data_IF_010679018830
#
_entry.id   IF_010679018830
#
_cell.length_a   1.000
_cell.length_b   1.000
_cell.length_c   1.000
_cell.angle_alpha   90.00
_cell.angle_beta   90.00
_cell.angle_gamma   90.00
#
_symmetry.space_group_name_H-M   'P 1'
#
loop_
_entity.id
_entity.type
_entity.pdbx_description
1 polymer ?
#
# COMPACT_ATOMS: atom_id res chain seq x y z
N UNK A 1 -13.94 12.72 2.09
CA UNK A 1 -13.96 11.49 3.24
C UNK A 1 -12.89 10.63 3.29
N UNK A 2 -11.99 10.46 4.32
CA UNK A 2 -10.99 9.36 5.02
C UNK A 2 -11.47 8.18 4.95
N UNK A 3 -10.96 7.53 4.72
CA UNK A 3 -11.69 5.94 4.92
C UNK A 3 -12.59 5.32 4.40
N UNK A 4 -13.27 4.16 5.42
CA UNK A 4 -14.33 3.63 4.43
C UNK A 4 -15.58 5.02 4.77
N UNK A 5 -16.56 5.40 4.09
CA UNK A 5 -16.95 4.94 2.94
C UNK A 5 -16.31 5.77 1.58
N UNK A 6 -15.37 6.63 1.77
CA UNK A 6 -15.09 7.62 0.54
C UNK A 6 -13.53 7.33 0.11
N UNK A 7 -12.97 6.10 0.95
CA UNK A 7 -11.65 5.73 -0.07
C UNK A 7 -12.13 4.22 -0.59
N UNK A 8 -12.84 3.27 -0.11
CA UNK A 8 -13.10 2.18 -0.66
C UNK A 8 -13.92 1.75 -1.96
N UNK A 9 -14.30 3.16 -3.07
CA UNK A 9 -15.63 2.76 -3.78
C UNK A 9 -17.45 2.73 -3.54
N UNK A 10 -17.26 3.10 -2.04
CA UNK A 10 -18.95 3.10 -1.92
C UNK A 10 -19.65 4.07 -2.19
N UNK A 11 -18.85 5.03 -1.93
CA UNK A 11 -19.47 6.77 -1.74
C UNK A 11 -19.85 6.45 -3.24
N UNK A 12 -18.33 6.65 -4.22
CA UNK A 12 -18.44 6.37 -5.72
C UNK A 12 -19.26 5.74 -6.24
N UNK A 13 -19.33 4.59 -5.84
CA UNK A 13 -20.99 3.95 -6.40
C UNK A 13 -21.85 4.11 -5.46
N UNK A 14 -22.56 4.97 -4.93
CA UNK A 14 -23.66 5.91 -4.52
C UNK A 14 -23.70 7.14 -5.30
N UNK A 15 -22.68 7.61 -6.07
CA UNK A 15 -22.69 8.84 -6.21
C UNK A 15 -22.95 8.61 -8.03
N UNK A 16 -22.38 7.04 -8.61
CA UNK A 16 -22.45 6.83 -10.10
C UNK A 16 -24.40 6.52 -10.13
N UNK A 17 -25.08 5.88 -9.24
CA UNK A 17 -25.96 5.57 -9.48
C UNK A 17 -26.76 7.12 -9.16
N UNK A 18 -26.40 7.72 -8.44
CA UNK A 18 -27.13 8.80 -8.46
C UNK A 18 -26.88 10.47 -9.65
N UNK A 19 -26.16 10.04 -10.18
CA UNK A 19 -25.38 10.76 -11.41
C UNK A 19 -24.58 12.24 -10.62
N UNK A 20 -24.25 11.72 -9.40
CA UNK A 20 -23.92 12.81 -9.07
C UNK A 20 -22.29 12.68 -9.29
N UNK A 21 -21.42 14.09 -9.84
CA UNK A 21 -20.37 14.22 -10.37
C UNK A 21 -19.20 13.92 -9.26
N UNK A 22 -18.40 13.95 -9.33
CA UNK A 22 -17.12 13.58 -8.38
C UNK A 22 -15.61 14.09 -8.95
N UNK A 23 -14.82 13.80 -8.00
CA UNK A 23 -13.19 14.59 -8.50
C UNK A 23 -12.28 13.66 -8.09
N UNK A 24 -12.70 12.65 -7.58
CA UNK A 24 -11.58 11.46 -6.83
C UNK A 24 -12.20 10.40 -8.36
N UNK A 25 -11.17 9.20 -7.98
CA UNK A 25 -10.84 7.83 -8.91
C UNK A 25 -12.23 7.17 -8.88
N UNK A 26 -12.99 6.49 -9.82
CA UNK A 26 -14.05 5.92 -9.86
C UNK A 26 -13.86 4.29 -8.85
N UNK A 27 -15.39 3.79 -8.83
CA UNK A 27 -15.77 3.02 -7.85
C UNK A 27 -14.61 1.70 -7.80
N UNK A 28 -13.96 1.32 -9.09
CA UNK A 28 -13.17 -0.28 -9.38
C UNK A 28 -11.69 0.22 -9.09
N UNK A 29 -11.05 1.51 -9.31
CA UNK A 29 -9.82 2.06 -8.49
C UNK A 29 -9.76 2.18 -7.32
N UNK A 30 -10.86 2.60 -6.65
CA UNK A 30 -11.09 2.74 -5.34
C UNK A 30 -10.80 1.35 -4.73
N UNK A 31 -11.97 0.46 -5.00
CA UNK A 31 -11.73 -0.78 -4.27
C UNK A 31 -10.43 -1.35 -4.51
N UNK A 32 -10.00 -1.77 -5.19
CA UNK A 32 -8.47 -2.11 -5.95
C UNK A 32 -7.43 -1.58 -4.66
N UNK A 33 -7.34 -0.16 -4.69
CA UNK A 33 -6.43 0.76 -3.87
C UNK A 33 -6.58 0.59 -2.53
N UNK A 34 -7.68 0.07 -2.08
CA UNK A 34 -8.68 0.19 -0.89
C UNK A 34 -7.83 -0.98 0.04
N UNK A 35 -7.32 -2.00 -0.78
CA UNK A 35 -6.91 -3.12 -0.33
C UNK A 35 -5.91 -3.51 -0.77
N UNK A 36 -4.55 -3.70 0.00
CA UNK A 36 -3.65 -3.78 0.02
C UNK A 36 -3.26 -5.60 -0.83
N UNK A 37 -3.97 -6.03 -0.33
CA UNK A 37 -3.62 -7.76 -1.04
C UNK A 37 -3.77 -7.49 -2.70
N UNK A 38 -5.19 -7.14 -2.49
CA UNK A 38 -5.67 -7.01 -3.92
C UNK A 38 -5.08 -5.93 -4.99
N UNK A 39 -4.54 -5.23 -4.65
CA UNK A 39 -3.66 -4.03 -5.30
C UNK A 39 -2.45 -4.59 -5.61
N UNK A 40 -1.62 -4.84 -4.75
CA UNK A 40 -0.85 -5.75 -5.28
C UNK A 40 -0.89 -6.89 -6.39
N UNK A 41 -1.65 -7.97 -6.07
CA UNK A 41 -1.61 -9.16 -7.07
C UNK A 41 -2.14 -8.49 -8.14
N UNK A 42 -3.09 -7.05 -8.32
CA UNK A 42 -3.66 -6.58 -9.95
C UNK A 42 -2.19 -5.97 -10.18
N UNK A 43 -0.98 -4.95 -9.57
CA UNK A 43 -0.53 -4.40 -10.08
C UNK A 43 1.22 -5.50 -10.55
N UNK A 44 0.81 -6.67 -10.18
CA UNK A 44 1.49 -7.74 -10.26
C UNK A 44 1.73 -8.27 -11.62
N UNK A 45 0.42 -8.15 -12.25
CA UNK A 45 -0.16 -8.84 -13.47
C UNK A 45 0.27 -7.91 -14.77
N UNK A 46 0.70 -6.84 -14.06
CA UNK A 46 1.14 -5.69 -14.69
C UNK A 46 2.69 -5.42 -15.06
N UNK A 47 3.56 -6.88 -14.82
CA UNK A 47 4.70 -6.86 -14.30
C UNK A 47 5.57 -6.11 -13.39
N UNK A 48 4.64 -5.15 -12.37
CA UNK A 48 5.25 -4.51 -11.31
C UNK A 48 5.30 -4.81 -10.51
N UNK A 49 6.60 -5.12 -9.59
CA UNK A 49 7.65 -6.06 -8.54
C UNK A 49 6.60 -5.31 -7.36
N UNK A 50 6.18 -6.71 -6.59
CA UNK A 50 5.84 -6.02 -5.46
C UNK A 50 6.20 -7.25 -4.31
N UNK A 51 6.04 -6.74 -3.16
CA UNK A 51 6.82 -7.74 -2.01
C UNK A 51 6.17 -8.84 -1.54
N UNK A 52 6.73 -10.81 -1.76
CA UNK A 52 6.36 -11.30 -1.90
C UNK A 52 5.10 -11.28 -0.50
N UNK A 53 4.01 -11.69 -0.61
CA UNK A 53 2.74 -12.06 0.67
C UNK A 53 2.04 -13.01 1.08
N UNK A 54 1.43 -12.93 1.89
CA UNK A 54 0.00 -14.53 2.47
C UNK A 54 -0.49 -13.53 2.71
N UNK A 55 -2.10 -13.65 2.02
CA UNK A 55 -3.60 -13.07 2.28
C UNK A 55 -3.91 -14.42 3.25
N UNK A 56 -4.33 -14.16 4.65
CA UNK A 56 -5.02 -14.80 5.93
C UNK A 56 -6.41 -14.17 5.83
N UNK A 57 -7.22 -14.99 5.64
CA UNK A 57 -8.32 -14.56 6.31
C UNK A 57 -9.21 -15.33 7.71
N UNK A 58 -10.17 -14.43 8.19
CA UNK A 58 -10.56 -15.17 9.76
C UNK A 58 -11.06 -16.51 9.86
N UNK A 59 -10.10 -17.00 10.77
CA UNK A 59 -10.34 -18.87 11.01
C UNK A 59 -9.84 -19.71 10.42
N UNK A 60 -8.58 -18.59 9.38
CA UNK A 60 -7.05 -19.57 9.02
C UNK A 60 -6.28 -19.52 10.18
N UNK A 61 -5.63 -20.33 9.93
CA UNK A 61 -4.26 -20.19 10.77
C UNK A 61 -2.68 -20.77 9.99
N UNK A 62 -1.99 -20.31 10.30
CA UNK A 62 -0.86 -20.33 9.86
C UNK A 62 0.34 -20.50 10.85
N UNK A 63 1.40 -21.64 10.38
CA UNK A 63 2.37 -21.97 11.78
C UNK A 63 3.81 -20.69 11.12
N UNK A 64 4.45 -20.39 12.08
CA UNK A 64 5.68 -19.09 12.43
C UNK A 64 6.81 -20.38 11.43
N UNK A 65 7.02 -21.70 11.46
CA UNK A 65 7.81 -21.71 10.48
C UNK A 65 7.54 -21.16 8.74
N UNK A 66 5.83 -21.37 8.49
CA UNK A 66 5.67 -21.71 7.17
C UNK A 66 5.59 -19.59 6.81
N UNK A 67 5.28 -19.07 7.64
CA UNK A 67 5.78 -17.30 7.35
C UNK A 67 6.99 -17.52 7.30
N UNK A 68 8.22 -17.87 7.62
CA UNK A 68 9.50 -17.74 7.62
C UNK A 68 9.83 -18.18 6.54
N UNK A 69 9.28 -19.46 6.04
CA UNK A 69 9.79 -20.57 4.64
C UNK A 69 9.46 -19.36 3.65
N UNK A 70 8.04 -18.76 3.54
CA UNK A 70 7.33 -18.09 2.52
C UNK A 70 7.85 -16.63 1.91
N UNK A 71 7.76 -15.72 3.36
CA UNK A 71 8.03 -14.86 3.42
C UNK A 71 9.76 -14.32 4.25
N UNK A 72 9.90 -15.18 5.01
CA UNK A 72 11.47 -14.72 5.76
C UNK A 72 11.32 -13.42 6.70
N UNK A 73 12.00 -13.09 7.11
CA UNK A 73 11.95 -12.24 8.18
C UNK A 73 13.12 -11.24 7.71
N UNK A 74 13.05 -9.86 8.21
CA UNK A 74 11.98 -8.97 9.12
C UNK A 74 10.30 -9.31 8.24
N UNK A 75 9.54 -9.05 8.36
CA UNK A 75 8.20 -8.66 7.52
C UNK A 75 7.45 -7.95 8.09
N UNK A 76 6.29 -7.60 7.64
CA UNK A 76 5.37 -6.99 7.81
C UNK A 76 4.11 -7.60 8.19
N UNK A 77 3.08 -7.61 9.29
CA UNK A 77 2.03 -8.26 9.59
C UNK A 77 1.00 -6.72 9.84
N UNK A 78 -0.38 -6.91 8.73
CA UNK A 78 -1.02 -5.76 8.57
C UNK A 78 -2.39 -6.42 7.74
N UNK A 79 -3.60 -5.51 8.72
CA UNK A 79 -4.69 -5.91 7.81
C UNK A 79 -4.73 -5.62 6.17
N UNK A 80 -4.96 -6.29 5.62
CA UNK A 80 -5.64 -6.21 4.25
C UNK A 80 -6.25 -4.48 3.73
N UNK A 81 -7.53 -4.90 4.68
CA UNK A 81 -8.18 -3.43 4.20
C UNK A 81 -7.64 -2.44 5.66
N UNK A 82 -7.97 -0.75 4.89
CA UNK A 82 -7.97 0.18 5.96
C UNK A 82 -6.70 1.04 5.72
N UNK A 83 -6.13 1.99 6.56
CA UNK A 83 -5.33 3.01 6.25
C UNK A 83 -4.41 3.16 7.77
N UNK A 84 -3.88 5.00 7.48
CA UNK A 84 -3.02 5.21 8.88
C UNK A 84 -2.14 4.38 9.87
N UNK A 85 -1.66 3.06 8.98
CA UNK A 85 -0.63 2.12 9.54
C UNK A 85 -1.41 1.63 11.28
N UNK A 86 -2.89 1.43 11.59
CA UNK A 86 -3.26 1.08 12.06
C UNK A 86 -3.06 -0.14 12.00
N UNK A 87 -2.87 -1.94 13.06
CA UNK A 87 -2.80 -2.87 13.53
C UNK A 87 -1.40 -3.31 12.26
N UNK A 88 -0.61 -2.06 11.99
CA UNK A 88 1.00 -2.87 11.85
C UNK A 88 1.86 -3.14 12.22
N UNK A 89 2.70 -4.09 12.03
CA UNK A 89 3.75 -4.68 12.60
C UNK A 89 4.56 -5.18 12.03
N UNK A 90 5.52 -4.58 12.33
CA UNK A 90 7.23 -5.15 11.86
C UNK A 90 8.31 -5.80 12.65
N UNK A 91 7.51 -7.23 12.18
CA UNK A 91 8.00 -8.67 12.82
C UNK A 91 9.51 -8.83 12.62
N UNK A 92 10.32 -9.33 13.47
CA UNK A 92 11.69 -9.34 13.73
C UNK A 92 12.32 -10.83 13.90
N UNK A 93 11.42 -11.58 14.89
CA UNK A 93 11.76 -12.90 15.37
C UNK A 93 10.34 -13.86 15.47
N UNK A 94 10.44 -14.80 15.19
CA UNK A 94 9.39 -15.96 15.27
C UNK A 94 8.25 -15.38 16.31
N UNK A 95 8.74 -15.57 17.02
CA UNK A 95 7.98 -15.22 18.57
C UNK A 95 6.95 -13.89 18.36
N UNK A 96 7.09 -13.04 17.38
CA UNK A 96 6.53 -12.12 17.02
C UNK A 96 5.08 -12.17 16.27
N UNK A 97 5.41 -13.17 15.65
CA UNK A 97 4.25 -13.74 14.44
C UNK A 97 2.87 -13.71 14.65
N UNK A 98 2.83 -14.59 15.57
CA UNK A 98 1.33 -15.26 15.79
C UNK A 98 0.46 -13.88 16.79
N UNK A 99 1.16 -12.90 17.80
CA UNK A 99 1.07 -12.05 18.32
C UNK A 99 0.30 -10.66 17.25
N UNK A 100 1.24 -10.94 16.56
CA UNK A 100 1.44 -9.82 15.08
C UNK A 100 -0.18 -9.91 14.28
N UNK A 101 -0.32 -11.34 14.01
CA UNK A 101 -1.54 -11.90 13.29
C UNK A 101 -3.17 -11.74 14.40
N UNK A 102 -2.77 -11.67 15.49
CA UNK A 102 -3.84 -11.60 16.44
C UNK A 102 -4.16 -10.41 16.57
N UNK A 103 -3.25 -9.35 16.43
CA UNK A 103 -3.27 -7.59 16.42
C UNK A 103 -3.99 -7.35 15.36
N UNK A 104 -3.55 -8.05 14.43
CA UNK A 104 -4.40 -7.24 12.87
C UNK A 104 -5.55 -7.58 12.82
N UNK A 105 -6.08 -8.77 13.05
CA UNK A 105 -7.42 -9.25 12.66
C UNK A 105 -8.17 -8.75 14.23
N UNK A 106 -7.36 -8.09 14.62
CA UNK A 106 -8.53 -7.23 15.27
C UNK A 106 -9.27 -5.87 14.85
N UNK A 107 -8.34 -5.82 14.10
CA UNK A 107 -8.94 -4.57 13.02
C UNK A 107 -9.63 -4.80 11.77
N UNK A 108 -9.60 -6.11 11.25
CA UNK A 108 -9.67 -6.73 10.26
C UNK A 108 -9.85 -8.30 9.39
N UNK A 109 -11.18 -8.40 8.87
CA UNK A 109 -11.25 -9.97 8.82
C UNK A 109 -10.44 -10.77 7.43
N UNK A 110 -9.14 -10.00 7.11
CA UNK A 110 -8.51 -10.29 6.45
C UNK A 110 -6.76 -9.68 6.73
N UNK A 111 -5.75 -10.29 6.87
CA UNK A 111 -4.78 -9.82 7.24
C UNK A 111 -3.61 -10.34 6.31
N UNK A 112 -2.86 -9.17 5.83
CA UNK A 112 -1.41 -9.53 5.05
C UNK A 112 -0.36 -9.98 5.67
N UNK A 113 0.60 -10.95 5.48
CA UNK A 113 1.94 -11.19 5.75
C UNK A 113 2.76 -10.77 4.34
N UNK A 114 3.39 -9.74 4.59
CA UNK A 114 4.27 -9.76 3.68
C UNK A 114 5.67 -9.35 3.41
N UNK A 115 6.81 -9.30 2.63
CA UNK A 115 8.48 -9.41 2.86
C UNK A 115 8.84 -7.92 3.09
N UNK A 116 9.36 -7.82 3.90
CA UNK A 116 10.25 -6.58 4.07
C UNK A 116 11.01 -5.98 3.50
N UNK A 117 10.52 -4.99 2.00
CA UNK A 117 12.01 -4.53 0.97
C UNK A 117 12.27 -3.57 1.49
N UNK A 118 13.61 -3.54 1.53
CA UNK A 118 14.96 -2.76 1.88
C UNK A 118 15.05 -1.88 0.74
N UNK A 119 14.98 -0.97 0.83
CA UNK A 119 15.18 0.77 0.44
C UNK A 119 14.57 1.72 0.52
N UNK A 120 14.31 3.08 -0.06
CA UNK A 120 14.03 4.56 0.28
C UNK A 120 12.36 4.38 -0.50
N UNK A 121 11.64 5.17 0.57
CA UNK A 121 10.53 5.01 0.29
C UNK A 121 10.39 6.35 -0.55
N UNK A 122 9.12 5.70 -1.10
CA UNK A 122 8.97 7.42 -1.98
C UNK A 122 7.46 7.19 -2.23
N UNK A 123 7.12 8.52 -2.47
CA UNK A 123 5.91 8.75 -3.03
C UNK A 123 5.50 9.78 -4.17
N UNK A 124 4.49 9.33 -5.03
CA UNK A 124 4.12 10.35 -6.14
C UNK A 124 2.86 10.89 -6.03
N UNK A 125 2.32 11.85 -6.65
CA UNK A 125 1.37 12.34 -6.71
C UNK A 125 1.36 12.33 -8.17
N UNK A 126 -0.34 11.86 -8.37
CA UNK A 126 -0.62 12.59 -10.10
C UNK A 126 -2.21 12.98 -10.08
N UNK A 127 -2.50 13.29 -11.31
CA UNK A 127 -3.94 13.69 -11.29
C UNK A 127 -3.69 13.73 -12.85
N UNK A 128 -5.24 13.05 -13.45
CA UNK A 128 -5.68 12.96 -14.69
C UNK A 128 -6.86 14.07 -14.83
N UNK A 129 -6.84 14.84 -16.26
CA UNK A 129 -8.12 15.43 -16.78
C UNK A 129 -8.32 15.08 -17.88
N UNK A 130 -9.26 15.32 -18.76
CA UNK A 130 -9.69 14.80 -20.15
C UNK A 130 -8.50 15.75 -20.94
N UNK A 131 -7.95 16.31 -20.74
CA UNK A 131 -6.86 16.82 -21.94
C UNK A 131 -5.56 16.62 -21.53
N UNK A 132 -5.28 16.19 -19.89
CA UNK A 132 -3.81 15.79 -19.86
C UNK A 132 -3.60 15.02 -18.35
N UNK A 133 -2.50 14.30 -18.48
CA UNK A 133 -2.26 13.28 -17.40
C UNK A 133 -0.81 14.73 -16.65
N UNK A 134 -0.72 14.86 -15.54
CA UNK A 134 0.21 15.07 -14.81
C UNK A 134 0.65 14.37 -13.25
N UNK A 135 1.72 14.30 -13.48
CA UNK A 135 2.64 13.20 -12.80
C UNK A 135 3.43 14.55 -12.20
N UNK A 136 3.82 14.65 -10.98
CA UNK A 136 4.59 15.26 -9.57
C UNK A 136 5.40 14.51 -9.41
N UNK A 137 7.33 15.68 -8.99
CA UNK A 137 8.13 14.83 -8.89
C UNK A 137 8.35 14.12 -7.57
N UNK A 138 8.79 13.00 -7.86
CA UNK A 138 8.25 12.14 -6.53
C UNK A 138 8.92 12.33 -5.38
N UNK A 139 8.50 12.22 -3.84
CA UNK A 139 8.73 12.74 -2.97
C UNK A 139 9.69 11.52 -1.98
N UNK A 140 10.50 11.52 -1.37
CA UNK A 140 11.43 10.58 -0.70
C UNK A 140 11.10 10.91 1.10
N UNK A 141 10.23 9.73 1.08
CA UNK A 141 9.78 9.76 2.66
C UNK A 141 10.57 9.10 3.53
N UNK A 142 11.13 9.87 4.27
CA UNK A 142 12.37 9.64 5.37
C UNK A 142 11.74 9.24 6.71
N UNK A 143 11.64 8.05 7.44
CA UNK A 143 10.87 8.13 9.25
C UNK A 143 12.45 8.26 9.57
N UNK A 144 11.64 8.63 10.74
CA UNK A 144 12.69 8.94 12.05
C UNK A 144 12.21 7.51 13.02
N UNK A 145 11.53 6.66 12.64
CA UNK A 145 11.55 5.67 13.16
C UNK A 145 11.71 4.49 12.06
N UNK A 146 11.50 3.15 13.01
CA UNK A 146 11.87 1.81 12.38
C UNK A 146 11.10 1.59 10.75
N UNK A 147 9.40 2.37 10.53
CA UNK A 147 9.03 2.21 9.59
C UNK A 147 7.92 3.54 9.67
N UNK A 148 7.66 3.73 8.28
CA UNK A 148 6.36 4.87 8.51
C UNK A 148 4.99 4.56 9.14
N UNK A 149 4.79 4.37 10.72
CA UNK A 149 3.91 3.87 11.22
C UNK A 149 2.90 5.09 11.54
N UNK A 150 2.27 4.96 12.20
CA UNK A 150 1.31 6.09 12.80
C UNK A 150 1.82 7.51 13.34
N UNK A 151 2.48 6.84 14.18
CA UNK A 151 3.50 8.46 15.26
C UNK A 151 4.15 9.18 14.18
N UNK A 152 5.08 8.16 13.07
CA UNK A 152 5.33 8.99 12.58
C UNK A 152 4.98 9.82 11.04
N UNK A 153 3.19 9.13 11.00
CA UNK A 153 2.78 10.11 10.00
C UNK A 153 1.83 11.23 10.93
N UNK A 154 1.73 11.27 11.99
CA UNK A 154 1.13 12.45 12.54
C UNK A 154 1.59 13.01 13.72
N UNK A 155 2.76 12.82 14.17
CA UNK A 155 3.43 13.19 14.95
C UNK A 155 4.86 13.66 14.29
N UNK A 156 5.50 14.04 13.03
CA UNK A 156 5.85 15.09 12.92
C UNK A 156 7.12 14.53 12.64
N UNK A 157 7.57 12.98 12.72
CA UNK A 157 8.87 11.89 12.87
C UNK A 157 9.30 11.91 11.33
N UNK A 158 9.35 12.20 10.52
CA UNK A 158 8.81 12.43 8.93
C UNK A 158 9.22 13.46 7.96
N UNK A 159 10.77 13.67 7.44
CA UNK A 159 11.07 14.35 6.55
C UNK A 159 10.58 13.90 5.00
N UNK A 160 9.64 14.75 4.51
CA UNK A 160 9.14 14.66 3.42
C UNK A 160 10.18 15.54 2.26
N UNK A 161 10.66 14.88 1.36
CA UNK A 161 11.77 15.84 0.40
C UNK A 161 11.41 15.52 -0.67
N UNK A 162 11.56 16.77 -1.63
CA UNK A 162 10.83 16.78 -3.26
C UNK A 162 11.50 17.90 -3.46
N UNK A 163 12.15 17.59 -4.67
CA UNK A 163 12.30 15.84 -5.37
C UNK A 163 13.35 15.38 -4.91
N UNK A 164 12.63 13.66 -4.41
CA UNK A 164 13.59 12.99 -3.66
C UNK A 164 15.14 12.89 -4.14
N UNK A 165 15.86 12.33 -3.54
CA UNK A 165 17.23 12.31 -3.69
C UNK A 165 17.62 11.13 -4.46
N UNK A 166 17.17 10.64 -5.23
CA UNK A 166 17.34 9.93 -6.26
C UNK A 166 17.65 10.17 -7.56
N UNK A 167 18.56 9.05 -8.32
CA UNK A 167 19.11 9.29 -9.47
C UNK A 167 17.98 9.63 -10.96
N UNK A 168 18.50 10.46 -11.70
CA UNK A 168 17.11 10.38 -12.77
C UNK A 168 17.01 9.42 -13.74
N UNK A 169 17.42 8.16 -13.26
CA UNK A 169 17.34 7.20 -14.03
C UNK A 169 16.00 6.45 -13.04
N UNK A 170 16.21 5.97 -11.67
CA UNK A 170 15.18 5.80 -11.12
C UNK A 170 14.10 7.29 -11.20
N UNK A 171 14.23 8.22 -10.67
CA UNK A 171 12.99 9.24 -11.03
C UNK A 171 12.55 8.66 -12.17
N UNK A 172 12.76 8.59 -13.81
CA UNK A 172 12.00 8.30 -14.65
C UNK A 172 11.09 6.97 -14.83
N UNK A 173 11.74 5.82 -14.02
CA UNK A 173 11.20 4.12 -14.01
C UNK A 173 10.10 5.11 -12.82
N UNK A 174 10.01 5.48 -11.59
CA UNK A 174 9.17 5.69 -10.80
C UNK A 174 8.03 6.70 -11.61
N UNK A 175 8.41 7.07 -12.43
CA UNK A 175 6.81 7.97 -12.98
C UNK A 175 6.83 7.52 -14.15
N UNK A 176 7.35 6.28 -15.37
CA UNK A 176 6.62 5.44 -15.86
C UNK A 176 5.60 4.25 -15.29
N UNK A 177 5.91 3.89 -14.22
CA UNK A 177 5.60 3.06 -13.45
C UNK A 177 4.42 3.72 -13.04
N UNK A 178 3.84 5.00 -12.53
CA UNK A 178 2.71 5.51 -12.36
C UNK A 178 2.08 5.84 -13.91
N UNK A 179 2.69 5.91 -14.49
CA UNK A 179 1.37 6.76 -16.05
C UNK A 179 1.26 5.83 -16.75
N UNK A 180 1.97 4.72 -16.61
CA UNK A 180 1.96 3.82 -17.87
C UNK A 180 2.19 2.36 -17.55
N UNK A 181 1.57 1.50 -16.59
CA UNK A 181 1.88 0.62 -15.60
C UNK A 181 2.08 -0.39 -16.86
N UNK A 182 1.21 -0.38 -17.95
CA UNK A 182 0.41 -1.22 -19.05
C UNK A 182 2.23 -1.36 -20.48
N UNK A 183 2.87 -0.48 -20.47
CA UNK A 183 3.43 -0.12 -21.59
C UNK A 183 4.73 -0.91 -21.36
N UNK A 184 5.14 -1.73 -20.23
CA UNK A 184 6.15 -2.45 -19.64
C UNK A 184 6.10 -3.87 -20.23
N UNK A 185 4.93 -4.75 -20.53
CA UNK A 185 4.42 -6.10 -21.16
C UNK A 185 4.75 -6.37 -22.12
N UNK A 186 5.09 -5.34 -23.25
CA UNK A 186 5.79 -5.84 -24.43
C UNK A 186 7.19 -6.06 -24.61
#
# INVERSE_FOLDING_TARGET
IHGTPGEDGRLQGYFDMMRIPYSCCGVLAAAITYDKFTCNQYLKAFGVRIAESLLLRQGQSISDEEVVEKIGLPCFIKPSLGGSSFGVTKVKTKEQIQPAIVKAFGEAQEVLVEAFMDGTELTCGCYKTKEKTVIFPPTEVVTHNEFFDYDAKYNGQVDEITPARISDELTKLSLIHISEPTRHSL
#
